data_IF_083847651244
#
_entry.id   IF_083847651244
#
_cell.length_a   1.000
_cell.length_b   1.000
_cell.length_c   1.000
_cell.angle_alpha   90.00
_cell.angle_beta   90.00
_cell.angle_gamma   90.00
#
_symmetry.space_group_name_H-M   'P 1'
#
loop_
_entity.id
_entity.type
_entity.pdbx_description
1 polymer ?
#
# COMPACT_ATOMS: atom_id res chain seq x y z
N UNK A 1 0.42 -4.88 -4.94
CA UNK A 1 0.58 -3.62 -5.22
C UNK A 1 2.08 -2.65 -3.93
N UNK A 2 2.68 -2.20 -4.81
CA UNK A 2 3.49 -1.84 -3.77
C UNK A 2 4.20 -0.49 -3.85
N UNK A 3 4.64 0.22 -2.29
CA UNK A 3 4.41 1.85 -2.43
C UNK A 3 5.31 2.04 -1.37
N UNK A 4 6.01 2.94 -1.87
CA UNK A 4 7.38 3.58 -0.61
C UNK A 4 6.76 4.66 -0.08
N UNK A 5 6.82 4.77 1.74
CA UNK A 5 6.68 5.98 2.12
C UNK A 5 7.59 6.87 1.76
N UNK A 6 7.50 8.42 1.70
CA UNK A 6 8.39 9.26 1.56
C UNK A 6 8.90 10.12 3.35
N UNK A 7 8.26 9.12 4.01
CA UNK A 7 9.29 9.94 5.57
C UNK A 7 9.42 8.72 6.66
N UNK A 8 8.67 8.92 7.70
CA UNK A 8 9.52 7.66 9.07
C UNK A 8 7.81 6.85 8.72
N UNK A 9 7.15 6.73 8.07
CA UNK A 9 5.94 6.08 8.44
C UNK A 9 5.89 4.45 8.31
N UNK A 10 5.39 3.99 9.36
CA UNK A 10 5.66 1.94 9.32
C UNK A 10 4.06 1.89 9.92
N UNK A 11 3.77 1.05 8.98
CA UNK A 11 2.29 0.46 9.14
C UNK A 11 2.29 -0.25 10.46
N UNK A 12 1.11 -0.41 11.14
CA UNK A 12 1.22 -1.09 12.40
C UNK A 12 -0.01 -1.96 12.00
N UNK A 13 -1.27 -1.85 11.22
CA UNK A 13 -2.20 -2.46 11.03
C UNK A 13 -2.49 -2.67 9.70
N UNK A 14 -3.16 -3.60 9.37
CA UNK A 14 -3.62 -3.53 7.61
C UNK A 14 -4.88 -4.26 6.94
N UNK A 15 -5.75 -3.89 6.26
CA UNK A 15 -6.67 -4.77 6.29
C UNK A 15 -7.64 -4.90 4.91
N UNK A 16 -8.19 -5.72 4.10
CA UNK A 16 -8.04 -6.20 2.69
C UNK A 16 -6.70 -6.40 2.13
N UNK A 17 -5.67 -6.50 2.50
CA UNK A 17 -4.16 -6.82 2.44
C UNK A 17 -3.70 -7.52 3.07
N UNK A 18 -2.22 -8.13 2.72
CA UNK A 18 -1.70 -8.65 3.62
C UNK A 18 -0.14 -8.40 3.42
N UNK A 19 0.55 -7.72 4.41
CA UNK A 19 2.02 -7.23 4.28
C UNK A 19 2.90 -8.30 5.07
N UNK A 20 3.75 -8.15 4.17
CA UNK A 20 5.12 -8.82 4.87
C UNK A 20 5.98 -7.82 5.81
N UNK A 21 6.46 -8.19 6.79
CA UNK A 21 7.72 -7.24 7.39
C UNK A 21 8.46 -6.80 6.84
N UNK A 22 8.05 -4.94 6.17
CA UNK A 22 9.17 -4.25 5.40
C UNK A 22 8.79 -2.98 6.08
N UNK A 23 9.87 -2.03 6.09
CA UNK A 23 10.39 -0.77 6.79
C UNK A 23 9.57 0.13 5.70
N UNK A 24 10.47 0.75 5.10
CA UNK A 24 9.75 2.62 4.39
C UNK A 24 9.22 1.87 3.01
N UNK A 25 9.59 0.34 2.42
CA UNK A 25 8.98 -0.30 1.48
C UNK A 25 7.92 -0.84 1.68
N UNK A 26 6.59 -0.61 1.47
CA UNK A 26 5.72 -1.26 1.70
C UNK A 26 5.27 -2.21 0.29
N UNK A 27 4.73 -3.26 0.89
CA UNK A 27 4.74 -4.87 -0.46
C UNK A 27 3.11 -5.20 0.10
N UNK A 28 1.92 -4.53 -0.49
CA UNK A 28 0.69 -4.63 0.21
C UNK A 28 -0.08 -6.27 -0.84
N UNK A 29 0.36 -7.45 -0.55
CA UNK A 29 -0.52 -8.47 -1.30
C UNK A 29 -1.52 -8.22 -0.82
N UNK A 30 -2.53 -8.94 -1.86
CA UNK A 30 -3.96 -9.44 -2.09
C UNK A 30 -4.41 -10.26 -0.57
N UNK A 31 -5.12 -9.58 0.00
CA UNK A 31 -6.34 -10.97 0.54
C UNK A 31 -6.78 -11.69 -0.16
N UNK A 32 -6.64 -13.51 0.47
CA UNK A 32 -7.51 -14.53 -0.40
C UNK A 32 -8.87 -13.78 -0.84
N UNK A 33 -10.01 -13.61 -0.40
CA UNK A 33 -10.94 -13.15 -0.90
C UNK A 33 -11.17 -12.22 -1.71
N UNK A 34 -10.03 -11.11 -1.72
CA UNK A 34 -10.03 -10.23 -3.13
C UNK A 34 -9.23 -10.07 -4.20
N UNK A 35 -8.51 -11.55 -4.13
CA UNK A 35 -7.64 -11.59 -5.63
C UNK A 35 -7.96 -10.90 -6.83
N UNK A 36 -9.19 -11.69 -7.38
CA UNK A 36 -9.86 -11.22 -8.49
C UNK A 36 -9.93 -9.54 -8.79
N UNK A 37 -9.27 -8.77 -9.68
CA UNK A 37 -9.41 -7.43 -9.70
C UNK A 37 -10.11 -7.74 -11.39
N UNK A 38 -11.49 -7.78 -12.02
CA UNK A 38 -12.00 -7.67 -13.28
C UNK A 38 -11.67 -6.60 -13.86
N UNK A 39 -11.48 -6.24 -15.42
CA UNK A 39 -10.95 -5.17 -15.97
C UNK A 39 -12.27 -4.23 -15.34
N UNK A 40 -11.78 -2.69 -15.49
CA UNK A 40 -12.47 -1.80 -15.24
C UNK A 40 -13.07 -1.88 -13.29
N UNK A 41 -12.59 -2.98 -12.85
CA UNK A 41 -13.46 -3.48 -11.44
C UNK A 41 -11.92 -2.76 -10.42
N UNK A 42 -12.25 -2.29 -8.95
CA UNK A 42 -11.79 -2.28 -8.11
C UNK A 42 -11.99 -2.51 -6.60
N UNK A 43 -10.68 -2.32 -6.34
CA UNK A 43 -10.53 -3.11 -4.91
C UNK A 43 -10.08 -2.21 -3.84
N UNK A 44 -10.52 -1.85 -2.74
CA UNK A 44 -10.33 -1.85 -1.93
C UNK A 44 -9.01 -2.02 -0.60
N UNK A 45 -7.98 -1.44 -0.41
CA UNK A 45 -6.76 -1.88 0.92
C UNK A 45 -7.27 -0.09 1.89
N UNK A 46 -6.91 -0.85 2.91
CA UNK A 46 -6.24 -0.05 4.28
C UNK A 46 -5.71 -0.34 4.68
N UNK A 47 -5.41 0.64 5.73
CA UNK A 47 -4.43 0.37 6.36
C UNK A 47 -4.04 1.90 7.57
N UNK A 48 -3.50 0.97 9.01
CA UNK A 48 -3.20 1.96 10.25
C UNK A 48 -1.66 2.26 10.03
N UNK A 49 -0.82 3.36 10.24
CA UNK A 49 0.28 3.97 10.94
C UNK A 49 0.87 4.62 11.17
N UNK A 50 1.94 4.46 12.30
CA UNK A 50 2.69 5.82 12.82
C UNK A 50 3.62 6.51 12.18
N UNK A 51 3.64 7.51 12.53
CA UNK A 51 4.74 8.33 12.22
C UNK A 51 5.33 9.80 12.95
N UNK A 52 6.66 9.80 12.32
CA UNK A 52 7.42 11.16 13.36
C UNK A 52 6.46 12.23 13.06
N UNK A 53 6.44 13.76 13.92
CA UNK A 53 5.68 14.59 13.56
C UNK A 53 6.36 15.31 12.31
N UNK A 54 5.76 15.56 11.59
CA UNK A 54 5.94 16.31 10.43
C UNK A 54 6.52 15.50 9.52
N UNK A 55 6.67 14.39 9.46
CA UNK A 55 6.76 13.69 8.12
C UNK A 55 5.94 12.73 7.91
N UNK A 56 4.80 12.74 8.10
CA UNK A 56 3.51 11.94 7.43
C UNK A 56 3.40 12.46 5.54
N UNK A 57 4.56 11.84 4.79
CA UNK A 57 4.22 12.66 3.69
C UNK A 57 3.63 11.30 2.84
N UNK A 58 2.92 11.62 1.58
CA UNK A 58 1.98 10.67 0.48
C UNK A 58 2.86 10.22 -0.48
N UNK A 59 3.01 9.00 -1.06
CA UNK A 59 3.48 8.35 -1.30
C UNK A 59 3.58 8.97 -3.19
N UNK A 60 4.74 9.10 -3.30
CA UNK A 60 4.26 9.90 -5.04
C UNK A 60 3.91 8.18 -6.38
N UNK A 61 4.14 7.52 -5.78
CA UNK A 61 4.35 5.93 -7.20
C UNK A 61 3.70 4.80 -6.23
N UNK A 62 2.66 4.33 -7.33
CA UNK A 62 2.68 2.69 -6.67
C UNK A 62 2.64 1.38 -8.32
N UNK A 63 2.99 0.50 -7.80
CA UNK A 63 2.88 -0.26 -8.91
C UNK A 63 1.73 -1.82 -8.47
N UNK A 64 1.27 -1.88 -9.29
CA UNK A 64 0.40 -3.17 -8.80
C UNK A 64 1.03 -4.27 -9.59
N UNK A 65 1.24 -5.80 -9.47
CA UNK A 65 1.67 -6.63 -10.32
C UNK A 65 3.31 -5.84 -11.08
N UNK A 66 4.09 -5.62 -10.49
CA UNK A 66 5.20 -4.68 -11.52
C UNK A 66 4.49 -3.70 -12.21
N UNK A 67 3.44 -3.31 -12.65
CA UNK A 67 3.07 -2.52 -13.38
C UNK A 67 2.90 -0.79 -12.11
N UNK A 68 3.31 0.35 -13.27
CA UNK A 68 3.19 1.26 -12.58
C UNK A 68 1.41 1.88 -12.91
N UNK A 69 1.14 2.51 -11.33
CA UNK A 69 -0.30 3.04 -11.25
C UNK A 69 0.12 4.60 -11.82
N UNK A 70 -0.86 4.98 -12.11
CA UNK A 70 -0.88 6.44 -12.19
C UNK A 70 -2.28 7.26 -10.78
N UNK A 71 -1.37 7.82 -10.25
CA UNK A 71 -1.64 8.53 -9.25
C UNK A 71 -2.56 9.98 -9.54
N UNK A 72 -3.96 10.01 -9.14
CA UNK A 72 -4.83 11.19 -9.44
C UNK A 72 -5.22 11.63 -8.29
#
# INVERSE_FOLDING_TARGET
>A
MAFGFPGSQQITNIWNAVQPPSGKQVTAGNAPYNAGIPAGGTVNLGFSATSAAGTNGVPAAFTLNGKACKVS
#
